data_IF_317004205113
#
_entry.id   IF_317004205113
#
_cell.length_a   1.000
_cell.length_b   1.000
_cell.length_c   1.000
_cell.angle_alpha   90.00
_cell.angle_beta   90.00
_cell.angle_gamma   90.00
#
_symmetry.space_group_name_H-M   'P 1'
#
loop_
_entity.id
_entity.type
_entity.pdbx_description
1 polymer ?
#
# COMPACT_ATOMS: atom_id res chain seq x y z
N UNK A 1 -25.08 20.01 0.55
CA UNK A 1 -24.78 19.55 0.55
C UNK A 1 -24.21 19.26 0.52
N UNK A 2 -24.30 19.46 0.52
CA UNK A 2 -23.59 19.10 1.06
C UNK A 2 -22.25 19.06 0.79
N UNK A 3 -21.99 18.98 0.30
CA UNK A 3 -20.80 18.13 1.16
C UNK A 3 -20.39 18.44 1.29
N UNK A 4 -20.26 17.94 0.63
CA UNK A 4 -19.47 18.22 0.93
C UNK A 4 -18.75 17.91 0.67
N UNK A 5 -18.43 17.97 0.83
CA UNK A 5 -17.99 17.86 0.79
C UNK A 5 -17.55 17.98 1.37
N UNK A 6 -17.03 17.98 1.21
CA UNK A 6 -16.76 17.80 1.34
C UNK A 6 -15.85 16.85 1.62
N UNK A 7 -15.83 16.91 1.91
CA UNK A 7 -14.86 16.44 1.85
C UNK A 7 -13.71 16.25 1.46
N UNK A 8 -13.25 17.21 1.07
CA UNK A 8 -12.22 17.10 0.37
C UNK A 8 -11.77 17.75 1.09
N UNK A 9 -11.58 18.89 1.99
CA UNK A 9 -10.74 18.92 3.37
C UNK A 9 -9.66 17.86 3.54
N UNK A 10 -10.45 17.06 3.86
CA UNK A 10 -9.83 16.00 5.05
C UNK A 10 -9.30 14.76 4.19
N UNK A 11 -8.84 15.52 2.62
CA UNK A 11 -8.05 14.18 2.00
C UNK A 11 -6.69 14.60 2.42
N UNK A 12 -6.31 15.46 2.78
CA UNK A 12 -4.93 15.09 2.69
C UNK A 12 -4.30 14.05 3.70
N UNK A 13 -5.48 13.84 4.77
CA UNK A 13 -5.23 12.48 5.35
C UNK A 13 -5.91 11.56 5.04
N UNK A 14 -6.73 11.22 4.04
CA UNK A 14 -7.56 10.44 3.40
C UNK A 14 -6.49 9.40 2.98
N UNK A 15 -5.54 9.54 2.23
CA UNK A 15 -4.47 8.07 2.10
C UNK A 15 -4.18 7.10 2.73
N UNK A 16 -4.11 8.18 4.46
CA UNK A 16 -3.03 7.07 5.36
C UNK A 16 -4.68 6.28 6.02
N UNK A 17 -5.65 6.81 5.70
CA UNK A 17 -6.37 5.67 6.55
C UNK A 17 -7.00 5.33 5.25
N UNK A 18 -6.99 5.21 4.28
CA UNK A 18 -7.55 4.50 2.87
C UNK A 18 -7.15 3.31 3.33
N UNK A 19 -5.44 3.34 3.06
CA UNK A 19 -4.77 1.91 2.95
C UNK A 19 -4.79 1.56 4.68
N UNK A 20 -5.52 1.83 5.67
CA UNK A 20 -5.55 1.41 7.06
C UNK A 20 -4.12 0.84 8.08
N UNK A 21 -2.89 2.56 7.37
CA UNK A 21 -1.80 2.40 8.03
C UNK A 21 -1.81 2.51 9.95
N UNK A 22 -0.90 1.64 10.44
CA UNK A 22 -0.42 2.17 11.99
C UNK A 22 0.31 3.31 11.98
N UNK A 23 0.68 3.61 13.11
CA UNK A 23 1.52 4.83 13.38
C UNK A 23 2.69 4.47 12.75
N UNK A 24 3.71 5.44 12.69
CA UNK A 24 4.69 5.46 11.58
C UNK A 24 5.64 4.93 12.35
N UNK A 25 5.79 4.77 14.14
CA UNK A 25 6.19 4.15 14.73
C UNK A 25 6.26 3.08 15.42
N UNK A 26 5.20 2.17 14.87
CA UNK A 26 4.59 1.44 15.18
C UNK A 26 5.66 -0.25 14.34
N UNK A 27 5.89 -1.11 15.18
CA UNK A 27 7.19 -1.77 14.68
C UNK A 27 6.04 -2.69 13.31
N UNK A 28 4.84 -2.61 13.26
CA UNK A 28 4.23 -2.64 11.98
C UNK A 28 3.78 -2.43 11.06
N UNK A 29 4.49 -0.92 10.91
CA UNK A 29 4.35 0.08 9.52
C UNK A 29 4.85 -0.36 8.55
N UNK A 30 5.82 -0.74 8.19
CA UNK A 30 6.47 -1.42 7.33
C UNK A 30 6.02 -2.79 6.77
N UNK A 31 5.54 -3.25 7.34
CA UNK A 31 4.66 -4.21 6.65
C UNK A 31 3.13 -3.51 6.03
N UNK A 32 2.39 -3.07 6.90
CA UNK A 32 1.53 -2.25 6.87
C UNK A 32 1.56 -1.60 5.05
N UNK A 33 2.95 -0.65 5.17
CA UNK A 33 3.30 -0.01 4.08
C UNK A 33 3.46 -1.01 2.69
N UNK A 34 3.88 -2.11 2.67
CA UNK A 34 4.46 -2.79 1.47
C UNK A 34 3.05 -3.31 0.97
N UNK A 35 1.59 -3.72 2.15
CA UNK A 35 0.59 -4.14 1.57
C UNK A 35 0.03 -2.78 1.11
N UNK A 36 -0.07 -2.29 1.57
CA UNK A 36 -0.70 -0.86 1.20
C UNK A 36 0.14 -0.23 -0.74
N UNK A 37 1.46 -0.41 -0.60
CA UNK A 37 1.82 -0.29 -2.46
C UNK A 37 1.44 -1.36 -3.11
N UNK A 38 1.46 -2.69 -2.55
CA UNK A 38 0.74 -3.65 -3.36
C UNK A 38 -0.37 -3.16 -3.98
N UNK A 39 -1.38 -3.09 -2.81
CA UNK A 39 -3.15 -2.92 -3.14
C UNK A 39 -3.51 -1.64 -3.86
N UNK A 40 -2.54 -0.62 -3.54
CA UNK A 40 -2.99 0.63 -4.83
C UNK A 40 -2.21 -0.11 -5.86
N UNK A 41 -1.27 -0.63 -5.95
CA UNK A 41 -0.90 -0.69 -7.53
C UNK A 41 -2.21 -1.56 -8.45
N UNK A 42 -2.53 -2.27 -8.09
CA UNK A 42 -3.40 -3.06 -8.39
C UNK A 42 -5.08 -2.07 -9.06
N UNK A 43 -4.95 -1.12 -8.73
CA UNK A 43 -5.77 -0.02 -8.71
C UNK A 43 -5.62 0.93 -9.51
N UNK A 44 -4.06 0.93 -9.67
CA UNK A 44 -3.34 2.07 -10.33
C UNK A 44 -3.34 3.25 -9.64
N UNK A 45 -3.44 3.13 -8.22
CA UNK A 45 -3.43 4.33 -7.19
C UNK A 45 -1.81 3.89 -6.57
N UNK A 46 -0.75 3.79 -7.11
CA UNK A 46 0.60 3.91 -6.75
C UNK A 46 1.05 5.00 -5.99
N UNK A 47 1.20 6.35 -6.85
CA UNK A 47 1.58 7.39 -5.91
C UNK A 47 0.48 7.81 -4.99
N UNK A 48 -0.55 7.73 -5.21
CA UNK A 48 -1.06 7.54 -3.63
C UNK A 48 -0.53 7.06 -2.46
N UNK A 49 -0.42 5.61 -2.38
CA UNK A 49 -0.06 4.88 -1.44
C UNK A 49 1.51 5.22 -1.45
N UNK A 50 2.58 5.81 -2.07
CA UNK A 50 3.87 6.61 -2.30
C UNK A 50 3.65 7.46 -1.23
N UNK A 51 2.49 8.20 -1.34
CA UNK A 51 2.47 9.43 -0.73
C UNK A 51 2.07 9.10 1.11
N UNK A 52 1.06 8.33 1.00
CA UNK A 52 0.57 7.44 2.58
C UNK A 52 1.80 7.14 3.44
N UNK A 53 2.76 6.17 2.39
CA UNK A 53 3.68 5.39 3.34
C UNK A 53 5.26 6.30 3.38
N UNK A 54 5.09 7.14 2.68
CA UNK A 54 6.50 7.79 2.51
C UNK A 54 7.49 6.70 2.08
N UNK A 55 7.15 5.63 1.28
CA UNK A 55 8.07 5.11 0.58
C UNK A 55 8.00 4.72 -0.96
N UNK A 56 8.69 5.02 -1.67
CA UNK A 56 8.48 4.89 -3.25
C UNK A 56 8.70 3.16 -3.50
N UNK A 57 7.76 2.83 -5.13
CA UNK A 57 7.85 1.81 -5.43
C UNK A 57 9.09 1.24 -5.39
N UNK A 58 9.42 -0.06 -4.64
CA UNK A 58 10.62 -0.32 -4.80
C UNK A 58 11.51 -0.58 -3.81
N UNK A 59 10.86 0.11 -2.49
CA UNK A 59 11.49 0.40 -1.46
C UNK A 59 12.71 -0.60 -0.82
N UNK A 60 13.99 -0.91 -1.33
CA UNK A 60 14.51 -2.33 -0.41
C UNK A 60 14.55 -2.68 0.99
N UNK A 61 13.34 -2.04 1.91
CA UNK A 61 13.55 -1.75 2.85
C UNK A 61 12.04 -2.94 3.02
N UNK A 62 11.39 -2.75 2.52
CA UNK A 62 9.90 -3.41 2.23
C UNK A 62 9.68 -4.52 1.39
N UNK A 63 11.35 -5.08 1.35
CA UNK A 63 11.40 -6.56 0.31
C UNK A 63 10.75 -7.79 0.56
N UNK A 64 11.51 -7.98 2.17
CA UNK A 64 11.05 -9.20 2.81
C UNK A 64 9.22 -9.05 2.86
N UNK A 65 8.77 -7.79 3.45
CA UNK A 65 7.15 -8.05 3.43
C UNK A 65 6.60 -7.82 2.44
N UNK A 66 7.31 -7.54 1.32
CA UNK A 66 6.95 -7.83 -0.74
C UNK A 66 7.15 -9.57 -0.70
N UNK A 67 8.19 -10.14 -0.31
CA UNK A 67 8.21 -11.48 -0.38
C UNK A 67 6.91 -12.46 0.44
N UNK A 68 7.01 -12.00 1.35
CA UNK A 68 5.72 -12.95 2.16
C UNK A 68 4.49 -12.41 1.59
N UNK A 69 4.20 -11.51 0.77
CA UNK A 69 2.77 -11.21 0.46
C UNK A 69 2.55 -12.09 -0.88
N UNK A 70 4.14 -11.91 -1.69
CA UNK A 70 4.31 -12.67 -2.62
C UNK A 70 3.96 -14.66 -2.72
N UNK A 71 4.65 -15.04 -1.66
CA UNK A 71 3.73 -16.49 -1.19
C UNK A 71 2.52 -16.74 -0.88
N UNK A 72 2.09 -15.08 0.23
CA UNK A 72 0.50 -15.71 0.41
C UNK A 72 -0.38 -15.29 -0.84
N UNK A 73 0.28 -14.73 -1.58
CA UNK A 73 -0.42 -14.26 -2.93
C UNK A 73 -0.64 -15.77 -4.07
N UNK A 74 0.29 -16.60 -3.90
CA UNK A 74 1.15 -17.70 -4.44
C UNK A 74 -0.36 -19.06 -3.93
N UNK A 75 -0.04 -19.01 -2.66
CA UNK A 75 -1.07 -19.96 -1.90
C UNK A 75 -2.42 -19.97 -2.29
N UNK A 76 -2.72 -18.41 -1.78
CA UNK A 76 -4.32 -18.09 -2.31
C UNK A 76 -4.93 -17.98 -3.81
N UNK A 77 -3.64 -18.21 -4.88
CA UNK A 77 -4.15 -18.36 -6.12
C UNK A 77 -4.58 -16.73 -6.63
N UNK A 78 -4.16 -15.66 -5.82
CA UNK A 78 -4.57 -13.95 -6.37
C UNK A 78 -3.31 -13.82 -7.16
N UNK A 79 -3.65 -14.04 -8.75
CA UNK A 79 -2.45 -13.93 -9.59
C UNK A 79 -2.58 -12.25 -9.91
N UNK A 80 -3.34 -11.41 -9.56
CA UNK A 80 -2.87 -10.29 -9.79
C UNK A 80 -1.79 -9.84 -8.79
N UNK A 81 -2.17 -9.96 -7.61
CA UNK A 81 -1.31 -9.69 -5.99
C UNK A 81 0.07 -10.27 -6.74
N UNK A 82 0.28 -11.32 -6.81
CA UNK A 82 1.70 -12.19 -7.49
C UNK A 82 1.89 -11.68 -8.16
N UNK A 83 1.29 -10.83 -9.37
CA UNK A 83 2.17 -9.96 -10.23
C UNK A 83 2.33 -8.67 -10.08
N UNK A 84 1.72 -7.88 -9.00
CA UNK A 84 2.17 -6.65 -8.58
C UNK A 84 3.63 -7.31 -7.52
N UNK A 85 3.86 -7.91 -7.07
CA UNK A 85 4.38 -8.24 -5.76
C UNK A 85 5.96 -8.23 -6.76
N UNK A 86 5.65 -9.20 -8.26
CA UNK A 86 6.99 -9.72 -8.66
C UNK A 86 7.39 -8.61 -8.91
N UNK A 87 6.58 -7.52 -9.95
CA UNK A 87 7.21 -6.36 -10.59
C UNK A 87 7.43 -5.40 -9.36
N UNK A 88 6.98 -5.56 -7.96
CA UNK A 88 8.25 -4.62 -6.74
C UNK A 88 9.39 -5.31 -6.86
N UNK A 89 9.67 -6.16 -6.55
CA UNK A 89 10.88 -6.77 -6.68
C UNK A 89 11.69 -7.07 -7.78
N UNK A 90 11.89 -6.48 -8.68
CA UNK A 90 12.78 -6.68 -9.91
C UNK A 90 14.03 -5.33 -9.72
#
# INVERSE_FOLDING_TARGET
MSRAFLRDDAEGEMPRRHYGLPARDDPGFDRAAARALLEAARVSETQLAERATGYYWGEPRLRPYVEEALADAVRARDERLEQVARRFLR
#
